data_IF_857457326305
#
_entry.id   IF_857457326305
#
_cell.length_a   1.000
_cell.length_b   1.000
_cell.length_c   1.000
_cell.angle_alpha   90.00
_cell.angle_beta   90.00
_cell.angle_gamma   90.00
#
_symmetry.space_group_name_H-M   'P 1'
#
loop_
_entity.id
_entity.type
_entity.pdbx_description
1 polymer ?
#
# COMPACT_ATOMS: atom_id res chain seq x y z
N UNK A 1 6.97 9.03 28.26
CA UNK A 1 6.84 7.40 28.15
C UNK A 1 6.16 6.70 28.32
N UNK A 2 4.55 6.44 27.96
CA UNK A 2 3.66 5.59 28.03
C UNK A 2 3.77 4.00 27.44
N UNK A 3 3.12 3.08 28.45
CA UNK A 3 2.82 1.25 27.63
C UNK A 3 2.66 1.78 26.27
N UNK A 4 3.49 0.84 25.32
CA UNK A 4 2.85 0.83 23.93
C UNK A 4 3.81 -0.59 23.55
N UNK A 5 3.37 -0.98 22.59
CA UNK A 5 3.70 -2.10 22.22
C UNK A 5 3.27 -2.53 20.13
N UNK A 6 4.33 -2.51 19.66
CA UNK A 6 4.00 -3.01 18.11
C UNK A 6 4.90 -3.86 17.73
N UNK A 7 4.71 -4.46 16.43
CA UNK A 7 4.96 -5.95 15.94
C UNK A 7 4.94 -5.67 14.30
N UNK A 8 6.03 -5.71 13.73
CA UNK A 8 5.96 -5.53 12.13
C UNK A 8 6.90 -6.90 11.56
N UNK A 9 5.99 -7.13 10.19
CA UNK A 9 6.89 -8.22 9.79
C UNK A 9 6.95 -7.40 8.29
N UNK A 10 8.48 -7.57 7.97
CA UNK A 10 8.85 -7.05 6.37
C UNK A 10 9.01 -8.91 5.71
N UNK A 11 8.72 -8.32 4.38
CA UNK A 11 8.91 -9.36 3.17
C UNK A 11 10.04 -8.49 2.51
N UNK A 12 11.10 -9.13 2.44
CA UNK A 12 11.92 -8.75 1.65
C UNK A 12 11.86 -9.68 0.42
N UNK A 13 11.89 -8.71 -0.91
CA UNK A 13 11.63 -9.77 -2.14
C UNK A 13 13.24 -9.21 -3.01
N UNK A 14 12.87 -9.03 -4.55
CA UNK A 14 14.22 -8.96 -5.35
C UNK A 14 14.16 -7.34 -5.57
N UNK A 15 12.94 -6.88 -5.47
CA UNK A 15 12.55 -5.21 -5.81
C UNK A 15 12.53 -4.62 -5.25
N UNK A 16 11.74 -4.94 -3.80
CA UNK A 16 10.97 -4.19 -3.43
C UNK A 16 11.03 -5.15 -1.71
N UNK A 17 10.76 -3.91 -0.14
CA UNK A 17 10.71 -4.90 0.53
C UNK A 17 9.24 -3.93 0.95
N UNK A 18 8.09 -5.07 1.43
CA UNK A 18 7.03 -4.59 2.02
C UNK A 18 7.28 -5.11 3.91
N UNK A 19 6.47 -3.96 4.16
CA UNK A 19 6.57 -3.54 5.85
C UNK A 19 5.25 -3.48 6.12
N UNK A 20 4.60 -4.80 6.81
CA UNK A 20 3.36 -4.51 7.84
C UNK A 20 3.37 -4.69 9.34
N UNK A 21 2.51 -3.26 9.79
CA UNK A 21 2.75 -3.13 11.69
C UNK A 21 1.85 -3.41 11.82
N UNK A 22 1.38 -3.82 13.15
CA UNK A 22 -0.03 -3.85 13.85
C UNK A 22 0.71 -3.32 15.00
N UNK A 23 -0.25 -2.58 16.28
CA UNK A 23 0.04 -1.73 16.88
C UNK A 23 -0.89 -2.44 18.30
N UNK A 24 -0.31 -2.68 19.18
CA UNK A 24 -0.95 -3.36 20.37
C UNK A 24 -1.85 -2.09 21.12
N UNK A 25 -2.80 -2.76 21.81
CA UNK A 25 -3.45 -1.58 22.97
C UNK A 25 -4.68 -2.37 23.72
N UNK A 26 -4.43 -1.71 24.88
CA UNK A 26 -4.98 -2.13 26.35
C UNK A 26 -6.46 -3.16 25.97
N UNK A 27 -6.35 -4.46 26.45
CA UNK A 27 -6.94 -5.61 26.67
C UNK A 27 -7.69 -6.22 25.13
N UNK A 28 -6.35 -6.08 24.13
CA UNK A 28 -5.81 -6.81 23.07
C UNK A 28 -4.90 -7.88 23.66
N UNK A 29 -4.85 -9.00 23.49
CA UNK A 29 -4.08 -10.14 23.29
C UNK A 29 -2.85 -10.01 22.39
N UNK A 30 -1.66 -10.18 22.54
CA UNK A 30 -0.85 -9.98 21.61
C UNK A 30 -1.08 -11.49 20.21
N UNK A 31 -1.39 -12.65 20.69
CA UNK A 31 -1.72 -13.63 19.41
C UNK A 31 -2.22 -12.69 18.83
N UNK A 32 -3.32 -11.86 18.86
CA UNK A 32 -4.75 -11.05 18.15
C UNK A 32 -3.60 -9.99 17.58
N UNK A 33 -2.85 -9.47 17.84
CA UNK A 33 -1.78 -8.32 17.50
C UNK A 33 -1.25 -8.82 16.08
N UNK A 34 -0.11 -10.13 16.65
CA UNK A 34 0.34 -10.79 15.46
C UNK A 34 -0.52 -11.39 14.46
N UNK A 35 -1.86 -11.96 14.83
CA UNK A 35 -2.66 -12.46 14.03
C UNK A 35 -2.47 -11.36 12.92
N UNK A 36 -3.22 -9.61 13.16
CA UNK A 36 -3.39 -8.84 12.12
C UNK A 36 -2.26 -8.68 11.40
N UNK A 37 -1.17 -8.76 11.66
CA UNK A 37 0.10 -8.37 10.95
C UNK A 37 -0.15 -9.71 9.88
N UNK A 38 -0.04 -10.68 10.25
CA UNK A 38 0.09 -12.20 9.65
C UNK A 38 -1.17 -11.75 8.46
N UNK A 39 -2.28 -11.73 8.68
CA UNK A 39 -3.30 -11.79 7.52
C UNK A 39 -3.12 -10.88 6.88
N UNK A 40 -2.38 -9.28 7.14
CA UNK A 40 -1.95 -8.30 6.04
C UNK A 40 -1.09 -8.65 5.05
N UNK A 41 0.00 -9.39 5.52
CA UNK A 41 0.76 -9.86 4.98
C UNK A 41 0.88 -11.29 4.14
N UNK A 42 0.14 -11.75 3.99
CA UNK A 42 -0.84 -12.71 3.97
C UNK A 42 -1.66 -12.78 2.37
N UNK A 43 -2.18 -11.55 2.88
CA UNK A 43 -3.31 -11.00 2.02
C UNK A 43 -2.27 -10.28 0.41
N UNK A 44 -1.29 -9.59 0.91
CA UNK A 44 -0.27 -8.99 -0.03
C UNK A 44 0.50 -10.36 -1.03
N UNK A 45 0.89 -11.41 -0.44
CA UNK A 45 1.35 -12.11 -0.38
C UNK A 45 1.15 -12.95 -1.56
N UNK A 46 -0.51 -13.10 -1.38
CA UNK A 46 -1.62 -13.99 -2.65
C UNK A 46 -1.89 -13.42 -3.65
N UNK A 47 -1.70 -12.27 -3.54
CA UNK A 47 -2.24 -10.94 -4.47
C UNK A 47 -0.77 -10.87 -5.74
N UNK A 48 0.13 -11.50 -5.35
CA UNK A 48 1.54 -11.52 -6.29
C UNK A 48 1.43 -9.72 -7.07
N UNK A 49 1.93 -8.94 -5.96
CA UNK A 49 2.00 -7.49 -6.75
C UNK A 49 3.33 -7.54 -5.74
N UNK A 50 3.61 -6.48 -6.55
CA UNK A 50 5.32 -5.54 -5.53
C UNK A 50 4.58 -4.47 -4.84
N UNK A 51 3.66 -3.79 -5.05
CA UNK A 51 3.17 -2.96 -3.98
C UNK A 51 1.71 -3.31 -3.23
N UNK A 52 2.11 -3.12 -1.76
CA UNK A 52 0.80 -2.96 -0.92
C UNK A 52 0.13 -1.88 -1.23
N UNK A 53 -1.37 -1.85 -0.59
CA UNK A 53 -2.31 -1.19 -0.73
C UNK A 53 -2.05 -0.01 -0.45
N UNK A 54 -1.46 -0.02 1.00
CA UNK A 54 -0.56 1.73 1.81
C UNK A 54 0.11 2.05 0.96
N UNK A 55 1.17 1.53 0.87
CA UNK A 55 2.32 1.95 -0.16
C UNK A 55 2.17 2.33 -1.15
N UNK A 56 1.20 1.91 -1.89
CA UNK A 56 0.48 2.31 -3.33
C UNK A 56 -0.33 3.77 -2.92
N UNK A 57 -0.66 3.98 -1.85
CA UNK A 57 -0.96 5.28 -1.32
C UNK A 57 0.24 5.97 -1.25
N UNK A 58 1.45 5.72 -0.82
CA UNK A 58 2.49 6.62 -0.84
C UNK A 58 3.42 7.33 -2.08
N UNK A 59 3.43 6.37 -2.88
CA UNK A 59 3.90 6.65 -3.88
C UNK A 59 3.44 7.11 -5.06
N UNK A 60 1.68 7.60 -4.72
CA UNK A 60 1.62 8.31 -5.99
C UNK A 60 1.37 9.51 -6.06
N UNK A 61 1.89 10.26 -5.00
CA UNK A 61 2.71 12.15 -5.12
C UNK A 61 4.02 11.67 -5.74
N UNK A 62 4.86 11.27 -4.57
CA UNK A 62 6.66 11.39 -5.79
C UNK A 62 6.65 10.86 -7.39
N UNK A 63 5.83 9.60 -7.62
CA UNK A 63 5.70 9.39 -9.16
C UNK A 63 4.87 10.64 -9.67
N UNK A 64 3.91 11.64 -9.40
CA UNK A 64 3.49 12.47 -10.29
C UNK A 64 4.27 13.61 -10.08
N UNK A 65 5.18 13.50 -9.36
CA UNK A 65 6.17 15.03 -9.52
C UNK A 65 7.39 14.29 -10.21
N UNK A 66 7.83 13.15 -10.35
CA UNK A 66 8.44 12.79 -10.79
C UNK A 66 8.25 12.82 -12.50
N UNK A 67 6.53 13.11 -12.70
CA UNK A 67 6.22 13.06 -13.93
C UNK A 67 5.65 11.68 -15.04
N UNK A 68 6.50 10.40 -14.58
CA UNK A 68 6.21 9.28 -14.78
C UNK A 68 6.17 8.66 -13.72
N UNK A 69 5.56 7.25 -14.61
CA UNK A 69 6.08 5.87 -13.03
C UNK A 69 4.72 4.55 -13.61
N UNK A 70 5.05 3.60 -13.06
CA UNK A 70 4.13 2.74 -13.08
C UNK A 70 4.29 1.88 -11.80
N UNK A 71 3.14 1.16 -11.02
CA UNK A 71 3.58 -0.35 -10.46
C UNK A 71 1.76 -0.89 -10.37
N UNK A 72 2.31 -2.18 -9.68
CA UNK A 72 1.07 -3.12 -9.75
C UNK A 72 0.80 -3.50 -8.23
N UNK A 73 -0.36 -3.06 -7.85
CA UNK A 73 -0.48 -3.44 -6.70
C UNK A 73 -2.28 -4.18 -6.86
N UNK A 74 -2.74 -4.43 -5.06
CA UNK A 74 -4.49 -4.70 -4.86
C UNK A 74 -4.48 -4.12 -5.31
N UNK A 75 -6.31 -4.15 -5.45
CA UNK A 75 -7.46 -2.96 -5.52
C UNK A 75 -7.41 -1.73 -5.18
N UNK A 76 -7.63 -0.75 -5.64
CA UNK A 76 -7.25 0.44 -5.29
C UNK A 76 -8.27 0.64 -3.82
N UNK A 77 -7.36 1.61 -3.15
CA UNK A 77 -9.06 1.54 -1.74
C UNK A 77 -8.82 2.86 -1.83
N UNK A 78 -9.93 3.32 -0.76
CA UNK A 78 -10.20 4.79 -0.74
C UNK A 78 -9.48 5.76 -0.81
N UNK A 79 -8.53 5.52 -0.54
CA UNK A 79 -7.52 6.34 0.04
C UNK A 79 -6.78 6.82 -1.60
N UNK A 80 -6.41 5.71 -2.21
CA UNK A 80 -5.81 5.73 -3.65
C UNK A 80 -6.57 6.53 -4.00
N UNK A 81 -8.19 6.21 -4.28
CA UNK A 81 -8.52 6.73 -5.17
C UNK A 81 -8.69 8.41 -5.26
N UNK A 82 -9.16 8.52 -3.84
CA UNK A 82 -8.91 10.02 -2.86
C UNK A 82 -7.57 10.57 -3.27
N UNK A 83 -6.58 10.31 -2.86
CA UNK A 83 -5.31 10.89 -3.20
C UNK A 83 -5.29 11.09 -4.68
N UNK A 84 -5.23 10.07 -5.91
CA UNK A 84 -5.76 10.56 -7.24
C UNK A 84 -6.54 12.12 -7.36
N UNK A 85 -7.52 12.20 -7.05
CA UNK A 85 -8.44 13.01 -7.66
C UNK A 85 -7.88 14.13 -6.93
N UNK A 86 -6.98 14.40 -5.52
CA UNK A 86 -6.30 15.30 -5.38
C UNK A 86 -5.16 15.72 -5.81
N UNK A 87 -4.52 14.81 -6.58
CA UNK A 87 -2.75 14.94 -7.58
C UNK A 87 -3.44 15.85 -8.34
N UNK A 88 -4.47 15.19 -9.14
CA UNK A 88 -4.93 16.01 -10.34
C UNK A 88 -5.42 17.59 -10.04
N UNK A 89 -5.81 17.72 -9.12
CA UNK A 89 -6.49 18.88 -9.05
C UNK A 89 -5.21 19.86 -8.68
N UNK A 90 -4.45 19.43 -8.36
CA UNK A 90 -2.96 20.52 -8.46
C UNK A 90 -1.89 20.06 -9.29
N UNK A 91 -1.35 19.34 -10.10
CA UNK A 91 -0.59 18.78 -11.07
C UNK A 91 -1.23 18.65 -12.68
N UNK A 92 -0.28 19.05 -13.29
CA UNK A 92 -1.24 18.42 -14.74
C UNK A 92 -0.58 17.37 -15.21
N UNK A 93 -1.69 15.65 -14.72
CA UNK A 93 -0.68 14.58 -14.85
C UNK A 93 -1.99 13.46 -15.11
N UNK A 94 -1.47 12.62 -15.28
CA UNK A 94 -2.80 11.83 -15.72
C UNK A 94 -2.21 10.55 -15.02
N UNK A 95 -3.35 9.96 -14.14
CA UNK A 95 -2.88 8.46 -13.24
C UNK A 95 -4.10 7.90 -13.70
N UNK A 96 -3.48 7.04 -14.60
CA UNK A 96 -4.52 5.62 -14.71
C UNK A 96 -4.72 4.88 -13.97
N UNK A 97 -5.83 3.52 -13.52
CA UNK A 97 -5.88 2.58 -12.73
C UNK A 97 -6.80 1.54 -13.74
N UNK A 98 -5.91 0.59 -13.79
CA UNK A 98 -6.66 -0.67 -14.74
C UNK A 98 -5.95 -1.86 -13.80
N UNK A 99 -7.49 -2.84 -14.35
CA UNK A 99 -7.78 -3.64 -13.59
C UNK A 99 -6.49 -4.73 -14.03
N UNK A 100 -6.05 -5.32 -13.68
CA UNK A 100 -5.40 -6.75 -14.96
C UNK A 100 -5.65 -7.93 -15.01
N UNK A 101 -6.53 -7.77 -13.73
CA UNK A 101 -7.47 -9.18 -13.26
C UNK A 101 -8.04 -9.07 -11.76
N UNK A 102 -8.97 -9.99 -10.97
CA UNK A 102 -9.71 -9.46 -10.14
C UNK A 102 -8.90 -9.41 -9.06
N UNK A 103 -7.87 -9.51 -8.77
CA UNK A 103 -7.11 -9.21 -7.75
C UNK A 103 -5.74 -8.19 -7.86
N UNK A 104 -4.86 -7.81 -9.05
CA UNK A 104 -4.11 -6.86 -9.16
C UNK A 104 -4.19 -5.75 -10.33
N UNK A 105 -3.74 -5.20 -9.61
CA UNK A 105 -4.25 -3.66 -10.57
C UNK A 105 -2.84 -2.84 -10.96
N UNK A 106 -2.69 -2.32 -12.44
CA UNK A 106 -1.80 -1.30 -12.49
C UNK A 106 -1.76 -0.08 -12.50
N UNK A 107 -1.31 0.57 -11.70
CA UNK A 107 -1.63 2.31 -11.44
C UNK A 107 -0.13 2.81 -12.42
N UNK A 108 -0.51 3.85 -13.09
CA UNK A 108 0.54 4.16 -14.38
C UNK A 108 0.41 6.15 -13.97
N UNK A 109 1.08 6.46 -14.10
CA UNK A 109 1.19 7.85 -13.83
C UNK A 109 2.48 8.74 -15.38
N UNK A 110 1.64 9.75 -15.43
CA UNK A 110 2.23 10.19 -17.15
C UNK A 110 1.98 11.43 -17.14
N UNK A 111 2.67 12.15 -17.78
CA UNK A 111 2.86 13.93 -17.88
C UNK A 111 1.71 13.92 -19.20
#
# INVERSE_FOLDING_TARGET
PGPGNAVSLFVASEHVTEVFTAIGRRGLPAEKVAGQVVTAAREYLSADVPVGRHLADQLLLPLALAGEGRFVTLPPSRHTTTNITIIRQFLDIDIRCEAIDSHRWRIRVQR
#
